data_IF_072400080071
#
_entry.id   IF_072400080071
#
_cell.length_a   1.000
_cell.length_b   1.000
_cell.length_c   1.000
_cell.angle_alpha   90.00
_cell.angle_beta   90.00
_cell.angle_gamma   90.00
#
_symmetry.space_group_name_H-M   'P 1'
#
loop_
_entity.id
_entity.type
_entity.pdbx_description
1 polymer ?
#
# COMPACT_ATOMS: atom_id res chain seq x y z
N UNK A 1 4.86 5.65 -9.25
CA UNK A 1 3.46 6.61 -7.96
C UNK A 1 3.81 5.70 -6.50
N UNK A 2 3.54 6.55 -5.77
CA UNK A 2 3.01 6.02 -4.20
C UNK A 2 2.22 5.34 -4.34
N UNK A 3 1.59 4.56 -3.03
CA UNK A 3 0.61 3.76 -2.67
C UNK A 3 -0.76 4.67 -2.74
N UNK A 4 0.07 5.66 -1.77
CA UNK A 4 -1.24 6.77 -1.28
C UNK A 4 -1.87 7.66 -2.50
N UNK A 5 -1.07 7.97 -3.58
CA UNK A 5 -1.49 8.75 -5.05
C UNK A 5 -2.37 7.78 -5.78
N UNK A 6 -1.88 6.15 -5.65
CA UNK A 6 -3.08 5.74 -6.15
C UNK A 6 -4.35 4.88 -5.77
N UNK A 7 -4.30 5.30 -4.70
CA UNK A 7 -5.65 5.33 -4.14
C UNK A 7 -6.07 6.47 -3.90
N UNK A 8 -5.72 7.77 -3.64
CA UNK A 8 -6.39 8.93 -4.04
C UNK A 8 -6.99 9.00 -5.99
N UNK A 9 -6.28 8.69 -6.49
CA UNK A 9 -6.25 8.63 -8.28
C UNK A 9 -8.07 7.56 -7.94
N UNK A 10 -7.98 6.54 -7.32
CA UNK A 10 -9.12 5.71 -7.37
C UNK A 10 -10.35 6.52 -6.60
N UNK A 11 -10.24 7.05 -5.30
CA UNK A 11 -11.16 7.29 -4.90
C UNK A 11 -11.87 9.05 -5.81
N UNK A 12 -10.98 9.21 -6.35
CA UNK A 12 -11.45 10.09 -7.31
C UNK A 12 -11.86 9.61 -8.93
N UNK A 13 -11.93 8.49 -9.12
CA UNK A 13 -12.47 7.54 -10.20
C UNK A 13 -11.60 7.92 -11.03
N UNK A 14 -10.25 7.81 -10.76
CA UNK A 14 -9.49 8.41 -11.86
C UNK A 14 -8.52 7.23 -12.30
N UNK A 15 -7.97 6.58 -13.28
CA UNK A 15 -6.70 5.82 -13.93
C UNK A 15 -5.47 6.55 -13.46
N UNK A 16 -5.03 6.00 -12.35
CA UNK A 16 -3.52 5.96 -11.87
C UNK A 16 -2.37 6.86 -12.80
N UNK A 17 -2.12 8.29 -12.91
CA UNK A 17 -0.95 8.58 -13.69
C UNK A 17 0.16 9.13 -13.00
N UNK A 18 1.15 8.77 -14.15
CA UNK A 18 2.41 9.47 -13.67
C UNK A 18 2.49 10.75 -13.09
N UNK A 19 1.54 11.27 -13.89
CA UNK A 19 1.26 13.13 -13.85
C UNK A 19 0.92 13.31 -11.98
N UNK A 20 -0.05 12.46 -11.31
CA UNK A 20 -0.53 12.50 -10.04
C UNK A 20 0.70 12.32 -9.38
N UNK A 21 1.88 12.29 -9.29
CA UNK A 21 2.85 11.45 -8.60
C UNK A 21 4.46 11.89 -9.01
N UNK A 22 4.34 13.40 -9.67
CA UNK A 22 5.66 12.90 -10.21
C UNK A 22 7.38 12.82 -9.98
N UNK A 23 7.62 13.36 -8.89
CA UNK A 23 8.56 12.53 -8.13
C UNK A 23 8.14 12.20 -7.04
N UNK A 24 9.14 11.02 -6.62
CA UNK A 24 8.93 9.63 -5.57
C UNK A 24 10.27 9.55 -5.24
N UNK A 25 10.13 9.84 -4.13
CA UNK A 25 11.49 8.99 -3.32
C UNK A 25 11.25 7.66 -2.29
N UNK A 26 12.02 6.60 -2.97
CA UNK A 26 12.03 5.62 -2.40
C UNK A 26 13.20 5.27 -1.56
N UNK A 27 13.19 4.99 -0.09
CA UNK A 27 14.42 5.03 0.14
C UNK A 27 15.07 3.99 0.44
N UNK A 28 16.37 3.50 0.05
CA UNK A 28 16.76 2.49 -0.43
C UNK A 28 18.08 2.22 1.34
N UNK A 29 17.73 2.25 2.21
CA UNK A 29 19.05 2.89 3.31
C UNK A 29 20.05 3.52 3.32
N UNK A 30 21.35 3.30 4.44
CA UNK A 30 22.37 4.20 4.58
C UNK A 30 21.89 5.84 4.09
N UNK A 31 21.01 5.97 3.81
CA UNK A 31 20.72 7.88 3.68
C UNK A 31 20.96 8.36 2.30
N UNK A 32 20.49 7.07 1.45
CA UNK A 32 20.30 6.96 0.01
C UNK A 32 18.68 6.92 -0.44
N UNK A 33 18.19 7.46 -1.25
CA UNK A 33 16.84 7.47 -2.18
C UNK A 33 17.14 6.96 -3.43
N UNK A 34 16.06 6.29 -4.19
CA UNK A 34 15.94 6.31 -5.25
C UNK A 34 14.84 7.49 -5.81
N UNK A 35 15.21 8.08 -6.84
CA UNK A 35 14.40 8.92 -6.93
C UNK A 35 13.63 8.44 -8.54
N UNK A 36 12.26 8.62 -8.68
CA UNK A 36 11.66 8.51 -9.53
C UNK A 36 10.96 9.88 -9.98
N UNK A 37 11.41 9.80 -11.73
CA UNK A 37 10.63 10.73 -11.69
C UNK A 37 9.69 10.60 -13.24
N UNK A 38 8.56 10.80 -13.57
CA UNK A 38 7.34 10.94 -13.13
C UNK A 38 7.10 9.01 -14.23
N UNK A 39 7.46 8.07 -13.60
CA UNK A 39 7.54 6.89 -13.47
C UNK A 39 8.62 6.19 -13.94
N UNK A 40 9.74 6.87 -14.23
CA UNK A 40 10.98 6.22 -14.70
C UNK A 40 12.00 6.58 -13.55
N UNK A 41 13.34 5.17 -13.39
CA UNK A 41 14.17 5.39 -11.96
C UNK A 41 15.02 6.85 -12.77
N UNK A 42 15.06 7.64 -11.92
CA UNK A 42 16.22 8.77 -12.89
C UNK A 42 17.46 9.09 -12.24
N UNK A 43 17.50 8.90 -10.92
CA UNK A 43 18.75 8.54 -10.24
C UNK A 43 18.75 7.47 -8.55
N UNK A 44 19.58 7.50 -7.99
CA UNK A 44 19.97 7.22 -6.14
C UNK A 44 20.46 8.35 -5.66
N UNK A 45 20.45 9.12 -5.21
CA UNK A 45 20.89 10.27 -4.36
C UNK A 45 21.14 10.00 -2.79
N UNK A 46 21.95 10.57 -2.38
CA UNK A 46 21.84 11.18 -1.14
C UNK A 46 21.17 12.12 -1.04
N UNK A 47 20.82 13.09 0.23
CA UNK A 47 20.07 13.87 0.72
C UNK A 47 20.78 15.28 0.25
N UNK A 48 21.69 15.36 0.40
CA UNK A 48 22.40 16.50 -0.07
C UNK A 48 22.25 16.94 -1.39
N UNK A 49 22.66 15.61 -2.51
CA UNK A 49 22.94 15.79 -3.51
C UNK A 49 21.55 15.92 -4.04
N UNK A 50 20.63 15.16 -3.24
CA UNK A 50 18.86 15.66 -3.88
C UNK A 50 18.62 17.50 -3.81
N UNK A 51 19.18 17.75 -2.71
CA UNK A 51 18.74 18.87 -2.70
C UNK A 51 19.20 19.96 -3.66
N UNK A 52 20.47 19.49 -4.41
CA UNK A 52 21.02 20.15 -5.64
C UNK A 52 20.35 20.14 -6.46
N UNK A 53 19.40 19.38 -7.46
CA UNK A 53 18.82 19.04 -8.03
C UNK A 53 17.40 19.33 -7.76
N UNK A 54 16.63 20.09 -6.83
CA UNK A 54 15.16 20.17 -7.09
C UNK A 54 14.81 21.26 -7.51
N UNK A 55 15.58 21.82 -8.49
CA UNK A 55 14.80 23.23 -9.52
C UNK A 55 14.77 22.24 -10.64
N UNK A 56 15.40 21.56 -11.12
CA UNK A 56 14.96 20.58 -12.23
C UNK A 56 14.33 19.87 -11.80
N UNK A 57 13.86 19.37 -10.79
CA UNK A 57 12.54 18.41 -10.06
C UNK A 57 11.52 19.17 -10.03
N UNK A 58 11.52 20.11 -9.88
CA UNK A 58 10.47 20.94 -9.56
C UNK A 58 9.87 21.71 -11.58
N UNK A 59 11.05 22.26 -12.10
CA UNK A 59 10.62 22.19 -13.40
C UNK A 59 9.63 21.23 -13.62
N UNK A 60 9.92 19.63 -14.02
CA UNK A 60 9.19 18.72 -14.13
C UNK A 60 8.25 18.48 -13.40
N UNK A 61 7.90 18.42 -12.17
CA UNK A 61 6.47 18.51 -11.36
C UNK A 61 5.72 19.36 -12.19
N UNK A 62 6.02 20.69 -12.48
CA UNK A 62 5.11 22.02 -12.65
C UNK A 62 4.68 21.27 -13.73
N UNK A 63 5.23 20.47 -15.19
CA UNK A 63 4.84 20.33 -16.55
C UNK A 63 3.81 19.33 -15.97
N UNK A 64 3.94 18.42 -14.91
CA UNK A 64 2.68 17.55 -14.76
C UNK A 64 1.59 18.08 -13.61
N UNK A 65 1.77 18.65 -13.32
CA UNK A 65 0.96 20.21 -12.54
C UNK A 65 -0.47 20.58 -13.91
N UNK A 66 0.65 21.34 -15.11
CA UNK A 66 0.44 22.05 -15.82
C UNK A 66 -0.75 21.12 -16.43
N UNK A 67 -0.49 19.53 -16.94
CA UNK A 67 -0.70 18.71 -17.61
C UNK A 67 -2.10 17.93 -16.75
N UNK A 68 -2.05 18.04 -15.87
CA UNK A 68 -3.64 17.97 -14.79
C UNK A 68 -4.50 18.56 -14.97
N UNK A 69 -4.10 20.19 -14.84
CA UNK A 69 -4.88 21.41 -14.85
C UNK A 69 -6.01 21.53 -16.11
N UNK A 70 -4.66 21.32 -17.25
CA UNK A 70 -5.57 21.07 -17.98
C UNK A 70 -6.26 20.23 -18.70
N UNK A 71 -6.76 19.38 -17.88
CA UNK A 71 -7.50 17.91 -18.56
C UNK A 71 -8.27 17.08 -17.14
N UNK A 72 -8.07 18.71 -16.31
CA UNK A 72 -9.47 18.14 -15.19
C UNK A 72 -9.95 19.40 -14.85
N UNK A 73 -11.12 19.61 -14.46
CA UNK A 73 -12.08 20.84 -13.94
C UNK A 73 -11.60 21.20 -12.45
N UNK A 74 -10.86 20.30 -11.39
CA UNK A 74 -10.57 20.13 -10.46
C UNK A 74 -9.20 19.64 -10.22
N UNK A 75 -8.24 19.85 -9.90
CA UNK A 75 -6.88 19.43 -9.30
C UNK A 75 -6.33 20.21 -8.21
N UNK A 76 -6.32 18.90 -6.86
CA UNK A 76 -6.12 19.14 -5.52
C UNK A 76 -4.21 18.93 -5.32
N UNK A 77 -3.62 19.17 -4.74
CA UNK A 77 -2.85 19.45 -4.17
C UNK A 77 -2.42 19.00 -2.92
N UNK A 78 -1.37 17.64 -3.06
CA UNK A 78 -1.47 17.70 -1.57
C UNK A 78 0.06 17.87 -0.96
N UNK A 79 0.32 18.81 0.26
CA UNK A 79 1.72 19.15 0.50
C UNK A 79 2.20 17.89 1.07
N UNK A 80 3.68 17.74 1.19
CA UNK A 80 4.11 16.50 1.88
C UNK A 80 4.97 16.98 2.84
N UNK A 81 5.59 16.51 4.37
CA UNK A 81 5.71 17.36 5.49
C UNK A 81 5.14 18.64 5.76
N UNK A 82 5.80 19.16 7.01
CA UNK A 82 5.30 20.37 7.33
C UNK A 82 5.64 21.66 6.59
N UNK A 83 4.50 22.62 6.04
CA UNK A 83 5.00 23.98 5.40
C UNK A 83 5.57 25.25 6.38
N UNK A 84 5.75 24.63 7.85
CA UNK A 84 6.20 25.52 8.13
C UNK A 84 7.89 25.20 8.76
N UNK A 85 8.45 24.41 7.76
CA UNK A 85 9.65 24.26 8.17
C UNK A 85 10.73 24.63 7.30
N UNK A 86 11.01 26.42 7.91
CA UNK A 86 11.80 27.24 7.41
C UNK A 86 13.42 26.80 6.46
N UNK A 87 13.82 25.79 7.47
CA UNK A 87 14.87 25.56 7.21
C UNK A 87 14.75 24.90 5.70
N UNK A 88 13.84 24.33 5.30
CA UNK A 88 13.73 23.55 3.76
C UNK A 88 12.71 24.58 2.87
N UNK A 89 12.84 25.73 3.26
CA UNK A 89 11.55 26.45 2.37
C UNK A 89 11.89 26.53 1.28
N UNK A 90 12.82 27.19 0.98
CA UNK A 90 14.29 27.07 -0.40
C UNK A 90 14.06 25.84 -1.50
N UNK A 91 13.89 24.90 -1.06
CA UNK A 91 14.05 23.55 -1.32
C UNK A 91 12.76 22.65 -1.89
N UNK A 92 11.50 22.74 -0.80
CA UNK A 92 10.50 22.77 -1.31
C UNK A 92 9.97 23.01 -2.57
N UNK A 93 9.59 21.93 -2.79
CA UNK A 93 9.14 21.59 -4.14
C UNK A 93 7.06 21.09 -4.34
N UNK A 94 6.80 20.79 -2.83
CA UNK A 94 5.58 20.51 -2.71
C UNK A 94 4.42 21.23 -1.94
N UNK A 95 4.77 21.83 -0.87
CA UNK A 95 3.95 23.03 -0.63
C UNK A 95 3.51 24.77 -1.01
N UNK A 96 4.40 25.59 -0.74
CA UNK A 96 3.64 26.91 -1.20
C UNK A 96 4.31 27.40 -2.51
N UNK A 97 5.47 26.44 -3.47
CA UNK A 97 5.73 26.60 -4.84
C UNK A 97 4.93 26.30 -5.85
N UNK A 98 4.00 24.84 -5.64
CA UNK A 98 3.29 24.35 -6.62
C UNK A 98 2.34 25.42 -6.52
N UNK A 99 1.71 25.88 -5.33
CA UNK A 99 0.60 26.73 -5.01
C UNK A 99 0.77 28.26 -5.63
N UNK A 100 2.12 28.71 -5.43
CA UNK A 100 2.20 29.84 -6.20
C UNK A 100 1.86 29.65 -7.91
N UNK A 101 2.98 28.87 -8.37
CA UNK A 101 2.78 28.65 -9.70
C UNK A 101 1.58 27.92 -10.49
N UNK A 102 0.57 27.49 -9.70
CA UNK A 102 -0.72 27.51 -10.09
C UNK A 102 -2.03 28.45 -9.44
N UNK A 103 -1.50 29.81 -9.27
CA UNK A 103 -2.59 30.70 -8.33
C UNK A 103 -3.55 29.42 -7.16
N UNK A 104 -3.04 28.36 -6.71
CA UNK A 104 -3.81 27.72 -5.91
C UNK A 104 -4.55 28.54 -4.52
N UNK A 105 -5.59 28.63 -3.86
CA UNK A 105 -5.92 28.54 -2.77
C UNK A 105 -5.57 27.66 -2.20
N UNK A 106 -5.08 27.73 -0.57
CA UNK A 106 -4.53 26.87 0.35
C UNK A 106 -5.47 26.89 1.64
N UNK A 107 -5.80 25.37 2.17
CA UNK A 107 -6.08 25.17 3.33
C UNK A 107 -5.50 24.23 3.95
N UNK A 108 -4.76 25.06 5.27
CA UNK A 108 -3.95 24.86 6.07
C UNK A 108 -4.65 23.42 7.00
N UNK A 109 -4.22 21.85 6.71
CA UNK A 109 -4.50 21.38 7.70
C UNK A 109 -3.90 21.13 9.75
N UNK A 110 -4.56 21.28 10.75
CA UNK A 110 -4.00 20.67 11.92
C UNK A 110 -4.24 19.52 12.29
N UNK A 111 -3.28 18.79 12.60
CA UNK A 111 -3.71 17.61 13.71
C UNK A 111 -4.34 18.28 15.16
N UNK A 112 -4.90 17.39 15.67
CA UNK A 112 -4.99 17.80 17.41
C UNK A 112 -4.67 16.49 18.51
N UNK A 113 -4.68 15.60 17.57
CA UNK A 113 -3.96 14.03 18.10
C UNK A 113 -3.15 14.62 19.32
N UNK A 114 -2.38 15.35 19.32
CA UNK A 114 -1.15 15.22 19.91
C UNK A 114 -1.12 16.47 20.58
N UNK A 115 -2.10 16.88 20.28
CA UNK A 115 -2.53 18.38 21.49
C UNK A 115 -1.55 19.84 20.56
N UNK A 116 -1.45 21.20 21.46
CA UNK A 116 -1.28 22.24 21.14
C UNK A 116 -1.37 22.28 19.26
N UNK A 117 -2.63 22.37 19.22
CA UNK A 117 -3.26 22.71 17.71
C UNK A 117 -3.29 24.18 18.00
N UNK A 118 -3.36 24.61 18.68
CA UNK A 118 -3.66 26.41 18.46
C UNK A 118 -1.99 27.06 17.96
N UNK A 119 -1.30 26.48 19.07
CA UNK A 119 0.07 26.81 19.10
C UNK A 119 0.70 26.25 17.61
N UNK A 120 0.38 25.14 17.05
CA UNK A 120 0.87 24.44 15.74
C UNK A 120 0.45 25.42 14.76
N UNK A 121 -0.92 25.91 14.75
CA UNK A 121 -1.62 27.27 13.50
C UNK A 121 -0.82 28.36 13.71
N UNK A 122 -0.99 29.06 14.68
CA UNK A 122 -0.18 30.26 14.89
C UNK A 122 1.29 30.44 14.47
N UNK A 123 1.72 29.16 14.87
CA UNK A 123 3.18 29.32 14.73
C UNK A 123 3.53 28.72 13.39
N UNK A 124 3.05 27.90 12.51
CA UNK A 124 3.42 27.96 11.52
C UNK A 124 2.26 29.42 10.62
N UNK A 125 1.72 29.97 10.43
CA UNK A 125 1.08 31.32 10.21
C UNK A 125 2.32 32.12 10.24
N UNK A 126 3.05 32.27 11.48
CA UNK A 126 3.89 33.16 11.94
C UNK A 126 5.32 32.91 11.34
N UNK A 127 5.72 31.72 10.97
CA UNK A 127 7.00 31.48 10.03
C UNK A 127 7.13 31.34 9.03
N UNK A 128 5.75 31.39 7.95
CA UNK A 128 5.80 31.25 6.46
C UNK A 128 5.95 33.35 6.19
N UNK A 129 6.26 33.36 4.86
CA UNK A 129 6.11 34.38 4.35
C UNK A 129 4.47 35.11 4.20
N UNK A 130 4.50 36.36 4.08
CA UNK A 130 3.42 36.83 4.31
C UNK A 130 2.70 36.79 3.16
N UNK A 131 3.41 36.36 1.88
CA UNK A 131 2.76 36.12 0.73
C UNK A 131 2.44 34.07 0.71
N UNK A 132 2.95 33.46 1.57
CA UNK A 132 2.21 32.31 1.38
C UNK A 132 1.24 32.60 2.73
N UNK A 133 1.16 32.71 3.99
CA UNK A 133 0.01 33.06 4.68
C UNK A 133 -1.41 33.93 3.59
N UNK A 134 -1.12 34.66 2.58
CA UNK A 134 -2.05 35.39 2.40
C UNK A 134 -2.80 34.49 1.14
N UNK A 135 -2.15 33.53 0.40
CA UNK A 135 -2.90 32.23 -0.03
C UNK A 135 -3.85 31.13 0.93
N UNK A 136 -3.36 31.18 2.15
CA UNK A 136 -4.47 30.32 3.24
C UNK A 136 -5.43 30.84 3.44
N UNK A 137 -6.43 30.04 3.24
CA UNK A 137 -8.12 30.85 2.94
C UNK A 137 -8.88 30.15 3.69
N UNK A 138 -8.59 29.15 4.35
CA UNK A 138 -9.38 28.57 5.07
C UNK A 138 -8.54 27.52 5.89
N UNK A 139 -9.12 26.94 7.50
CA UNK A 139 -8.53 25.94 8.28
C UNK A 139 -9.11 24.92 8.35
N UNK A 140 -8.30 23.48 8.79
CA UNK A 140 -9.02 22.45 8.98
C UNK A 140 -8.80 21.88 9.84
N UNK A 141 -9.27 21.76 11.34
CA UNK A 141 -8.68 20.07 12.36
C UNK A 141 -9.21 19.06 12.19
N UNK A 142 -8.08 18.77 12.18
CA UNK A 142 -8.30 17.13 11.83
C UNK A 142 -8.15 16.07 13.28
N UNK A 143 -8.70 15.15 13.03
CA UNK A 143 -8.56 13.86 14.12
C UNK A 143 -9.02 14.17 15.53
N UNK A 144 -9.88 14.99 15.58
CA UNK A 144 -10.62 16.14 17.13
C UNK A 144 -11.39 14.12 17.61
N UNK A 145 -11.17 14.35 18.96
CA UNK A 145 -11.66 13.01 19.69
C UNK A 145 -12.23 14.19 21.08
N UNK A 146 -13.53 13.92 21.15
CA UNK A 146 -14.31 13.71 21.92
C UNK A 146 -15.68 14.86 21.72
N UNK A 147 -16.49 15.57 22.83
CA UNK A 147 -17.46 16.33 22.35
C UNK A 147 -16.78 18.09 21.19
N UNK A 148 -17.16 17.68 19.91
CA UNK A 148 -16.82 19.20 19.37
C UNK A 148 -17.58 20.27 19.61
N UNK A 149 -18.54 20.50 20.34
CA UNK A 149 -19.53 21.82 21.05
C UNK A 149 -18.93 22.37 22.44
N UNK A 150 -17.98 21.44 22.51
CA UNK A 150 -16.65 22.26 23.76
C UNK A 150 -15.66 22.64 22.87
N UNK A 151 -15.17 22.49 21.84
CA UNK A 151 -14.18 23.07 20.89
C UNK A 151 -14.78 24.46 20.17
N UNK A 152 -16.09 25.05 20.54
CA UNK A 152 -16.85 26.03 20.03
C UNK A 152 -15.85 27.47 20.21
N UNK A 153 -15.44 27.42 21.19
CA UNK A 153 -14.83 28.37 21.53
C UNK A 153 -13.54 29.00 21.47
N UNK A 154 -12.77 27.73 21.32
CA UNK A 154 -11.77 27.78 20.45
C UNK A 154 -11.85 27.82 19.15
N UNK A 155 -12.57 27.41 18.38
CA UNK A 155 -13.02 28.00 16.91
C UNK A 155 -13.10 29.28 16.90
N UNK A 156 -13.77 30.02 17.32
CA UNK A 156 -14.12 31.45 17.48
C UNK A 156 -12.24 32.53 17.92
N UNK A 157 -12.12 32.05 19.05
CA UNK A 157 -10.23 32.19 19.08
C UNK A 157 -10.04 32.52 18.14
N UNK A 158 -9.45 31.04 17.29
CA UNK A 158 -7.90 31.09 16.50
C UNK A 158 -8.96 32.08 14.95
N UNK A 159 -10.21 31.59 14.65
CA UNK A 159 -10.75 32.76 13.67
C UNK A 159 -10.83 34.32 13.85
N UNK A 160 -10.67 35.01 15.37
CA UNK A 160 -10.31 35.88 15.78
C UNK A 160 -8.64 36.44 15.46
N UNK A 161 -8.14 35.03 16.23
CA UNK A 161 -6.33 35.41 15.65
C UNK A 161 -6.27 35.53 14.86
N UNK A 162 -6.31 35.27 13.93
CA UNK A 162 -5.75 34.55 12.35
C UNK A 162 -6.48 36.01 11.24
N UNK A 163 -8.14 35.77 11.84
CA UNK A 163 -8.32 35.81 10.36
C UNK A 163 -8.85 35.42 9.45
N UNK A 164 -8.32 33.85 9.72
CA UNK A 164 -8.49 33.10 8.58
C UNK A 164 -10.07 32.23 9.12
N UNK A 165 -10.74 31.60 8.13
CA UNK A 165 -11.79 30.74 8.99
C UNK A 165 -11.70 29.48 8.95
N UNK A 166 -12.38 28.61 10.10
CA UNK A 166 -12.47 27.29 10.27
C UNK A 166 -13.38 26.85 9.55
N UNK A 167 -12.72 25.70 8.06
CA UNK A 167 -13.86 25.11 7.42
C UNK A 167 -14.18 24.16 8.33
N UNK A 168 -13.92 23.17 9.07
CA UNK A 168 -14.16 21.77 9.59
C UNK A 168 -13.47 21.80 11.06
N UNK A 169 -13.93 20.91 11.91
CA UNK A 169 -12.99 19.98 12.87
C UNK A 169 -13.81 18.51 12.38
N UNK A 170 -12.87 17.86 11.86
CA UNK A 170 -12.76 16.67 11.28
C UNK A 170 -12.76 15.24 13.13
N UNK A 171 -14.00 14.83 12.98
CA UNK A 171 -14.04 13.58 13.95
C UNK A 171 -12.88 12.81 13.59
N UNK A 172 -12.80 12.06 14.71
CA UNK A 172 -11.34 11.04 14.12
C UNK A 172 -12.69 9.63 13.85
N UNK A 173 -12.02 9.69 12.76
CA UNK A 173 -12.90 8.54 11.80
C UNK A 173 -11.99 7.17 12.35
N UNK A 174 -13.12 6.22 12.88
CA UNK A 174 -12.31 4.70 13.28
C UNK A 174 -13.13 4.04 11.94
N UNK A 175 -12.35 2.64 12.21
CA UNK A 175 -12.93 1.34 11.11
C UNK A 175 -12.75 1.73 9.70
N UNK A 176 -12.05 2.73 9.10
CA UNK A 176 -12.28 2.93 7.89
C UNK A 176 -11.44 1.64 7.04
N UNK A 177 -11.86 1.09 6.01
CA UNK A 177 -11.45 -0.19 4.94
C UNK A 177 -10.56 0.86 3.71
N UNK A 178 -9.40 1.31 4.25
CA UNK A 178 -8.86 2.05 2.79
C UNK A 178 -7.55 1.57 3.15
N UNK A 179 -6.81 1.70 2.26
CA UNK A 179 -5.33 1.04 2.37
C UNK A 179 -4.43 2.51 3.01
N UNK A 180 -4.05 2.08 4.10
CA UNK A 180 -2.84 3.18 4.45
C UNK A 180 -1.89 3.32 4.24
N UNK A 181 -1.86 4.15 4.27
CA UNK A 181 -0.40 5.14 3.83
C UNK A 181 0.88 4.51 4.11
N UNK A 182 1.13 4.01 5.07
CA UNK A 182 2.30 3.66 5.78
C UNK A 182 2.26 1.97 5.95
N UNK A 183 2.76 1.24 5.99
CA UNK A 183 3.10 -0.59 6.52
C UNK A 183 3.30 -0.51 7.85
N UNK A 184 3.13 0.54 9.09
CA UNK A 184 3.49 0.57 10.27
C UNK A 184 2.05 0.55 11.00
N UNK A 185 1.25 0.12 10.00
CA UNK A 185 -0.43 -0.24 10.78
C UNK A 185 -0.28 -1.67 10.90
N UNK A 186 0.13 -2.50 10.23
CA UNK A 186 -0.17 -3.82 10.56
C UNK A 186 -0.69 -4.47 12.38
N UNK A 187 -0.48 -3.62 13.20
CA UNK A 187 -0.46 -4.45 14.51
C UNK A 187 -2.22 -3.73 15.10
N UNK A 188 -2.97 -3.77 14.24
CA UNK A 188 -4.51 -3.78 14.86
C UNK A 188 -5.51 -5.07 14.27
N UNK A 189 -5.16 -5.40 15.65
CA UNK A 189 -6.23 -6.74 15.33
C UNK A 189 -7.41 -6.90 14.81
N UNK A 190 -7.54 -7.76 13.95
CA UNK A 190 -9.09 -8.38 13.65
C UNK A 190 -10.45 -8.09 14.47
N UNK A 191 -11.67 -7.24 13.16
CA UNK A 191 -12.66 -7.53 14.42
C UNK A 191 -12.63 -9.23 14.87
N UNK A 192 -13.32 -9.42 15.86
CA UNK A 192 -13.76 -10.27 16.35
C UNK A 192 -14.79 -11.07 15.53
N UNK A 193 -14.53 -12.53 15.23
CA UNK A 193 -15.25 -13.38 14.48
C UNK A 193 -16.88 -13.14 14.55
N UNK A 194 -17.78 -13.02 13.96
CA UNK A 194 -18.89 -13.36 14.29
C UNK A 194 -19.75 -14.70 14.49
N UNK A 195 -18.85 -15.15 14.39
CA UNK A 195 -19.06 -17.11 14.32
C UNK A 195 -18.31 -18.15 15.03
N UNK A 196 -18.17 -18.81 16.05
CA UNK A 196 -17.08 -19.70 16.54
C UNK A 196 -16.44 -20.47 15.72
N UNK A 197 -16.63 -20.27 14.27
CA UNK A 197 -16.23 -21.28 13.09
C UNK A 197 -15.39 -20.10 12.18
N UNK A 198 -13.94 -20.21 12.05
CA UNK A 198 -13.42 -18.82 11.73
C UNK A 198 -11.87 -20.23 10.26
N UNK A 199 -11.69 -19.19 9.30
CA UNK A 199 -10.38 -19.43 8.43
C UNK A 199 -9.53 -19.53 9.16
N UNK A 200 -8.24 -19.81 9.70
CA UNK A 200 -7.44 -19.12 10.56
C UNK A 200 -6.36 -19.18 9.46
N UNK A 201 -5.73 -17.98 8.91
CA UNK A 201 -5.21 -17.86 8.03
C UNK A 201 -3.34 -16.92 8.74
N UNK A 202 -2.66 -17.50 8.55
CA UNK A 202 -1.47 -17.07 9.11
C UNK A 202 -0.48 -15.91 8.28
N UNK A 203 -0.16 -15.02 8.21
CA UNK A 203 1.02 -14.37 7.45
C UNK A 203 2.41 -14.09 8.12
N UNK A 204 3.55 -14.95 7.67
CA UNK A 204 4.77 -14.64 8.41
C UNK A 204 5.22 -13.03 7.99
N UNK A 205 5.02 -12.45 9.07
CA UNK A 205 5.41 -10.61 9.17
C UNK A 205 7.04 -10.83 8.58
N UNK A 206 7.68 -10.53 7.58
CA UNK A 206 9.34 -10.66 6.83
C UNK A 206 9.65 -9.12 7.27
N UNK A 207 10.49 -9.01 7.66
CA UNK A 207 11.87 -7.59 8.05
C UNK A 207 11.21 -6.75 6.56
N UNK A 208 11.65 -7.40 5.72
CA UNK A 208 11.14 -6.30 4.44
C UNK A 208 10.41 -6.47 3.71
N UNK A 209 8.54 -6.98 4.39
CA UNK A 209 8.03 -7.41 3.35
C UNK A 209 6.99 -6.04 2.38
N UNK A 210 6.43 -6.65 1.42
CA UNK A 210 6.01 -5.70 0.59
C UNK A 210 4.85 -6.06 -0.01
N UNK A 211 4.04 -5.10 -0.28
CA UNK A 211 2.32 -5.21 -0.69
C UNK A 211 1.42 -6.27 0.18
N UNK A 212 1.53 -5.71 1.43
CA UNK A 212 0.83 -6.28 2.94
C UNK A 212 -0.61 -6.06 2.33
N UNK A 213 -1.02 -5.23 1.66
CA UNK A 213 -2.29 -4.86 0.77
C UNK A 213 -2.59 -6.09 0.56
N UNK A 214 -2.20 -7.22 -0.44
CA UNK A 214 -2.12 -8.37 -0.93
C UNK A 214 -3.60 -8.97 0.04
N UNK A 215 -2.83 -8.64 1.59
CA UNK A 215 -3.83 -9.34 2.29
C UNK A 215 -5.20 -9.43 3.05
N UNK A 216 -5.28 -7.97 2.67
CA UNK A 216 -6.67 -6.76 2.91
C UNK A 216 -7.63 -7.67 2.51
N UNK A 217 -8.11 -8.06 1.49
CA UNK A 217 -9.20 -9.03 1.35
C UNK A 217 -9.59 -9.91 2.07
N UNK A 218 -9.02 -10.54 2.75
CA UNK A 218 -8.86 -11.24 3.19
C UNK A 218 -8.87 -11.11 4.73
N UNK A 219 -8.14 -9.72 5.43
CA UNK A 219 -8.72 -9.42 6.40
C UNK A 219 -10.04 -8.71 6.50
N UNK A 220 -10.80 -8.24 5.88
CA UNK A 220 -11.99 -7.79 5.39
C UNK A 220 -12.73 -8.71 5.72
N UNK A 221 -12.51 -10.27 5.14
CA UNK A 221 -13.59 -11.56 5.54
C UNK A 221 -13.95 -11.75 6.82
N UNK A 222 -15.41 -11.40 6.54
CA UNK A 222 -16.11 -12.03 7.51
C UNK A 222 -15.58 -13.44 8.66
N UNK A 223 -15.33 -14.45 7.00
CA UNK A 223 -15.06 -15.96 7.53
C UNK A 223 -13.76 -16.08 7.96
N UNK A 224 -12.72 -15.01 7.86
CA UNK A 224 -11.15 -15.34 8.20
C UNK A 224 -10.89 -14.42 9.44
N UNK A 225 -9.88 -15.56 10.01
CA UNK A 225 -8.90 -14.86 11.15
C UNK A 225 -7.86 -15.09 10.70
N UNK A 226 -6.99 -13.24 10.27
CA UNK A 226 -6.42 -12.86 9.47
C UNK A 226 -5.19 -12.73 10.95
N UNK A 227 -3.94 -13.23 10.65
CA UNK A 227 -2.78 -13.07 11.86
C UNK A 227 -1.27 -12.85 11.09
N UNK A 228 -1.15 -11.55 11.64
CA UNK A 228 0.42 -11.55 10.85
C UNK A 228 1.70 -11.89 11.96
N UNK A 229 2.63 -12.61 11.70
CA UNK A 229 3.22 -13.61 13.16
C UNK A 229 4.61 -13.25 12.85
N UNK A 230 5.17 -12.32 13.84
CA UNK A 230 6.42 -12.02 13.50
C UNK A 230 7.23 -12.80 14.50
N UNK A 231 6.95 -13.63 15.68
CA UNK A 231 8.02 -14.11 16.21
C UNK A 231 7.05 -16.02 15.87
N UNK A 232 7.93 -16.28 15.90
CA UNK A 232 7.89 -18.17 16.10
C UNK A 232 6.59 -18.30 16.64
N UNK A 233 5.90 -19.27 16.42
CA UNK A 233 4.83 -19.98 16.72
C UNK A 233 4.43 -21.32 16.44
N UNK A 234 3.22 -22.02 16.92
CA UNK A 234 3.40 -23.42 16.64
C UNK A 234 2.00 -22.98 15.08
N UNK A 235 2.49 -23.52 14.08
CA UNK A 235 1.59 -23.28 12.43
C UNK A 235 0.13 -24.45 12.73
N UNK A 236 0.23 -25.31 13.62
CA UNK A 236 -1.15 -26.63 13.59
C UNK A 236 -2.03 -26.11 13.90
N UNK A 237 -2.43 -24.52 14.28
CA UNK A 237 -3.57 -24.24 14.24
C UNK A 237 -4.17 -23.29 13.38
N UNK A 238 -3.25 -23.01 12.37
CA UNK A 238 -3.82 -22.65 11.15
C UNK A 238 -4.33 -23.28 10.12
N UNK A 239 -5.10 -23.33 9.41
CA UNK A 239 -5.77 -23.26 8.24
C UNK A 239 -4.87 -23.46 6.95
N UNK A 240 -4.29 -22.28 6.58
CA UNK A 240 -3.06 -22.06 5.92
C UNK A 240 -1.98 -20.53 6.68
N UNK A 241 -1.04 -21.09 5.60
CA UNK A 241 0.55 -19.82 6.19
C UNK A 241 0.95 -19.60 4.78
N UNK A 242 0.81 -18.50 4.90
CA UNK A 242 1.31 -17.11 3.63
C UNK A 242 2.28 -16.57 4.00
N UNK A 243 3.52 -16.67 3.16
CA UNK A 243 4.65 -15.87 2.80
C UNK A 243 3.98 -14.53 2.13
N UNK A 244 4.66 -13.50 2.25
CA UNK A 244 4.37 -12.26 1.46
C UNK A 244 5.44 -11.95 0.56
N UNK A 245 5.05 -11.09 -0.07
CA UNK A 245 5.91 -10.26 -0.87
C UNK A 245 7.42 -9.33 -0.04
N UNK A 246 8.43 -10.02 -0.84
CA UNK A 246 9.78 -8.81 0.13
C UNK A 246 10.44 -7.99 -0.64
N UNK A 247 11.04 -6.93 -0.10
CA UNK A 247 11.56 -6.21 -1.09
C UNK A 247 12.89 -6.58 -1.08
N UNK A 248 13.94 -7.76 0.07
CA UNK A 248 14.81 -8.14 0.02
C UNK A 248 14.85 -9.83 0.42
N UNK A 249 14.48 -10.91 -0.64
CA UNK A 249 14.37 -11.80 -0.60
C UNK A 249 15.27 -12.88 -0.12
N UNK A 250 16.67 -12.22 -0.38
CA UNK A 250 17.73 -13.27 0.52
C UNK A 250 17.81 -12.72 1.68
N UNK A 251 17.58 -11.32 2.11
CA UNK A 251 18.04 -11.28 3.90
C UNK A 251 16.78 -11.77 4.76
N UNK A 252 15.14 -11.56 3.69
CA UNK A 252 14.00 -12.03 4.71
C UNK A 252 14.43 -13.78 4.57
N UNK A 253 15.06 -14.48 3.85
CA UNK A 253 15.26 -15.85 3.59
C UNK A 253 16.44 -16.37 4.67
N UNK A 254 17.28 -15.37 5.14
CA UNK A 254 18.65 -15.93 6.16
C UNK A 254 17.74 -15.65 7.35
N UNK A 255 16.71 -14.25 7.42
CA UNK A 255 15.89 -14.57 8.78
C UNK A 255 15.29 -15.34 8.64
N UNK A 256 14.40 -15.55 8.04
CA UNK A 256 13.99 -17.27 8.46
C UNK A 256 14.67 -18.19 8.95
N UNK A 257 15.84 -18.30 8.24
CA UNK A 257 17.01 -19.77 8.86
C UNK A 257 17.14 -19.30 9.81
N UNK A 258 17.42 -18.25 10.31
CA UNK A 258 17.78 -17.57 11.38
C UNK A 258 16.70 -17.90 12.80
N UNK A 259 15.66 -17.62 12.60
CA UNK A 259 14.46 -17.36 13.23
C UNK A 259 14.10 -18.84 13.54
N UNK A 260 14.64 -19.99 12.44
CA UNK A 260 14.24 -21.25 12.42
C UNK A 260 12.80 -21.57 12.34
N UNK A 261 12.29 -20.57 11.39
CA UNK A 261 11.35 -20.52 10.49
C UNK A 261 10.87 -21.27 9.54
N UNK A 262 11.99 -21.83 9.15
CA UNK A 262 12.08 -22.78 7.84
C UNK A 262 11.93 -24.73 8.34
N UNK A 263 12.67 -24.92 9.69
CA UNK A 263 12.33 -26.15 10.31
C UNK A 263 10.39 -26.27 10.47
N UNK A 264 9.89 -25.02 11.33
CA UNK A 264 8.33 -25.26 11.39
C UNK A 264 7.74 -25.08 10.14
N UNK A 265 8.00 -24.74 8.91
CA UNK A 265 7.21 -24.49 7.70
C UNK A 265 7.15 -26.04 7.17
N UNK A 266 8.76 -26.47 7.46
CA UNK A 266 8.38 -28.04 6.87
C UNK A 266 8.07 -29.02 7.58
N UNK A 267 8.15 -28.95 9.01
CA UNK A 267 6.95 -29.96 9.72
C UNK A 267 5.60 -29.57 9.39
N UNK A 268 5.27 -28.44 9.23
CA UNK A 268 4.16 -27.79 9.03
C UNK A 268 3.36 -28.15 7.41
N UNK A 269 4.35 -28.23 6.60
CA UNK A 269 4.21 -28.92 5.40
C UNK A 269 3.81 -30.61 4.79
N UNK A 270 4.86 -30.89 6.08
CA UNK A 270 4.71 -32.13 6.02
C UNK A 270 3.63 -32.68 6.71
N UNK A 271 3.13 -32.43 7.53
CA UNK A 271 1.88 -32.58 8.12
C UNK A 271 0.35 -31.80 6.95
N UNK A 272 0.75 -32.07 6.07
CA UNK A 272 -0.04 -31.55 4.42
C UNK A 272 -0.89 -30.16 5.21
N UNK A 273 -0.46 -29.16 5.89
CA UNK A 273 -0.79 -28.27 5.90
C UNK A 273 -0.64 -27.04 5.05
N UNK A 274 -1.37 -26.51 4.60
CA UNK A 274 -1.84 -25.57 3.44
C UNK A 274 -0.50 -24.23 3.52
N UNK A 275 0.29 -24.24 2.41
CA UNK A 275 1.53 -22.57 2.34
C UNK A 275 1.38 -22.34 0.90
N UNK A 276 1.07 -21.05 0.98
CA UNK A 276 1.09 -19.92 -0.24
C UNK A 276 2.44 -18.91 -0.01
N UNK A 277 2.72 -18.49 -1.08
CA UNK A 277 4.11 -17.54 -1.47
C UNK A 277 3.19 -16.58 -2.00
N UNK A 278 3.58 -15.63 -1.89
CA UNK A 278 3.18 -14.00 -3.16
C UNK A 278 4.51 -13.63 -3.45
N UNK A 279 5.09 -13.28 -4.79
CA UNK A 279 5.93 -13.00 -5.48
C UNK A 279 7.44 -13.10 -4.82
N UNK A 280 7.99 -12.63 -3.46
CA UNK A 280 9.27 -12.74 -2.84
C UNK A 280 8.72 -14.07 -2.08
N UNK A 281 7.68 -14.27 -1.40
CA UNK A 281 7.17 -15.31 -0.98
C UNK A 281 7.22 -16.41 -1.43
N UNK A 282 6.83 -16.26 -3.18
CA UNK A 282 6.73 -17.67 -3.95
C UNK A 282 8.63 -18.02 -4.25
N UNK A 283 9.22 -17.18 -4.21
CA UNK A 283 10.72 -17.17 -4.38
C UNK A 283 12.08 -17.69 -3.14
N UNK A 284 10.60 -17.56 -1.99
CA UNK A 284 11.29 -18.05 -0.52
C UNK A 284 11.37 -19.88 -0.76
N UNK A 285 9.92 -20.27 -1.27
CA UNK A 285 9.56 -21.55 -0.90
C UNK A 285 10.82 -22.27 -1.47
N UNK A 286 11.20 -22.19 -3.06
CA UNK A 286 12.16 -22.73 -3.87
C UNK A 286 12.77 -23.15 -2.87
N UNK A 287 13.85 -23.69 -4.15
CA UNK A 287 15.12 -24.89 -3.88
C UNK A 287 15.87 -23.67 -3.63
N UNK A 288 16.24 -22.64 -4.05
CA UNK A 288 17.86 -21.57 -4.41
C UNK A 288 17.42 -20.70 -4.91
N UNK A 289 17.52 -19.19 -4.03
CA UNK A 289 17.55 -17.78 -4.94
C UNK A 289 19.09 -17.57 -5.30
N UNK A 290 18.96 -17.26 -6.46
CA UNK A 290 20.44 -16.52 -7.09
C UNK A 290 20.67 -15.49 -6.97
N UNK A 291 21.41 -14.44 -6.54
CA UNK A 291 21.41 -13.04 -7.38
C UNK A 291 23.02 -12.66 -7.24
N UNK A 292 23.66 -13.16 -8.66
CA UNK A 292 24.74 -12.87 -9.01
C UNK A 292 25.11 -11.63 -9.98
N UNK A 293 24.24 -10.63 -9.53
CA UNK A 293 24.70 -9.37 -9.89
C UNK A 293 24.07 -7.99 -8.62
N UNK A 294 23.88 -8.76 -7.44
CA UNK A 294 24.29 -8.28 -5.91
C UNK A 294 22.91 -6.90 -5.88
N UNK A 295 21.48 -7.74 -7.14
CA UNK A 295 20.80 -6.60 -6.86
C UNK A 295 19.86 -6.50 -5.32
N UNK A 296 19.94 -7.05 -4.97
CA UNK A 296 19.27 -6.84 -3.06
C UNK A 296 20.24 -7.14 -2.28
N UNK A 297 21.77 -7.08 -2.59
CA UNK A 297 22.46 -6.89 -1.43
C UNK A 297 23.89 -7.56 -1.76
N UNK A 298 24.72 -7.93 -0.35
CA UNK A 298 25.33 -9.04 -0.67
C UNK A 298 25.33 -10.28 -0.59
N UNK A 299 24.54 -11.05 -0.53
CA UNK A 299 24.52 -12.43 -0.68
C UNK A 299 24.31 -12.74 -1.83
N UNK A 300 25.11 -13.27 -2.78
CA UNK A 300 24.80 -13.65 -4.36
C UNK A 300 24.07 -15.11 -4.36
N UNK A 301 24.02 -16.06 -3.54
CA UNK A 301 23.08 -17.45 -3.72
C UNK A 301 22.70 -17.60 -2.19
N UNK A 302 21.25 -17.78 -1.99
CA UNK A 302 20.77 -18.79 -0.51
C UNK A 302 19.71 -19.35 -0.66
N UNK A 303 19.95 -20.99 -0.25
CA UNK A 303 19.25 -21.93 -0.28
C UNK A 303 17.79 -21.50 0.61
N UNK A 304 16.91 -21.93 -1.02
CA UNK A 304 15.07 -21.06 -0.19
C UNK A 304 14.91 -22.66 0.85
N UNK A 305 13.48 -22.73 1.47
CA UNK A 305 12.84 -23.43 1.99
C UNK A 305 13.03 -25.11 1.35
N UNK A 306 12.91 -25.14 0.00
CA UNK A 306 12.76 -26.78 -0.89
C UNK A 306 11.45 -26.89 -0.66
N UNK A 307 10.56 -25.93 -0.78
CA UNK A 307 8.80 -26.82 -0.75
C UNK A 307 8.56 -26.49 -2.07
N UNK A 308 9.08 -25.48 -2.88
CA UNK A 308 8.67 -25.68 -4.44
C UNK A 308 10.08 -26.26 -5.56
N UNK A 309 9.88 -27.48 -6.06
CA UNK A 309 10.87 -27.32 -7.00
C UNK A 309 11.00 -26.22 -8.38
N UNK A 310 11.33 -25.02 -7.67
CA UNK A 310 12.03 -23.72 -8.20
C UNK A 310 13.36 -23.45 -8.04
N UNK A 311 14.23 -22.91 -8.66
CA UNK A 311 15.31 -21.89 -8.93
C UNK A 311 14.66 -20.39 -9.39
N UNK A 312 14.81 -19.58 -8.51
CA UNK A 312 15.25 -17.97 -8.86
C UNK A 312 15.80 -17.29 -8.80
N UNK A 313 16.36 -16.84 -10.10
CA UNK A 313 17.30 -15.97 -10.27
C UNK A 313 17.12 -14.22 -10.57
N UNK A 314 17.59 -13.35 -9.39
CA UNK A 314 17.18 -11.90 -9.53
C UNK A 314 17.66 -11.19 -10.79
N UNK A 315 17.28 -9.96 -11.35
CA UNK A 315 17.89 -9.71 -12.40
C UNK A 315 17.58 -8.05 -11.66
N UNK A 316 17.91 -6.86 -12.59
CA UNK A 316 18.50 -5.65 -12.49
C UNK A 316 16.82 -5.12 -12.72
N UNK A 317 16.63 -5.70 -14.15
CA UNK A 317 15.43 -5.32 -14.69
C UNK A 317 14.14 -6.20 -14.26
N UNK A 318 13.43 -4.97 -13.56
CA UNK A 318 12.07 -5.23 -13.16
C UNK A 318 11.04 -5.56 -13.82
N UNK A 319 10.08 -6.64 -13.58
CA UNK A 319 8.97 -7.18 -14.17
C UNK A 319 8.24 -6.18 -13.83
N UNK A 320 7.22 -5.34 -14.53
CA UNK A 320 6.06 -4.86 -14.20
C UNK A 320 4.76 -5.21 -15.43
N UNK A 321 3.91 -5.67 -15.09
CA UNK A 321 2.42 -6.33 -16.29
C UNK A 321 1.55 -6.22 -15.47
N UNK A 322 0.65 -5.62 -16.41
CA UNK A 322 -0.88 -6.15 -15.72
C UNK A 322 -1.01 -8.58 -16.10
N UNK A 323 -1.69 -9.11 -15.18
CA UNK A 323 -1.36 -10.07 -15.56
C UNK A 323 -2.91 -10.64 -15.24
N UNK A 324 -3.24 -11.53 -16.30
CA UNK A 324 -4.74 -12.43 -15.87
C UNK A 324 -4.88 -13.92 -16.92
N UNK A 325 -5.66 -14.22 -16.31
CA UNK A 325 -5.49 -15.93 -16.33
C UNK A 325 -6.24 -16.84 -15.48
N UNK A 326 -6.18 -18.31 -15.72
CA UNK A 326 -7.27 -19.07 -14.46
C UNK A 326 -6.32 -19.18 -13.97
N UNK A 327 -6.80 -20.16 -12.34
CA UNK A 327 -6.35 -20.63 -11.41
C UNK A 327 -6.28 -22.27 -11.50
N UNK A 328 -5.04 -23.18 -11.78
CA UNK A 328 -5.74 -24.08 -12.28
C UNK A 328 -6.14 -25.12 -11.55
N UNK A 329 -6.24 -25.23 -9.91
CA UNK A 329 -6.43 -25.98 -9.73
C UNK A 329 -7.93 -25.92 -8.84
N UNK A 330 -8.67 -24.44 -9.19
CA UNK A 330 -9.91 -23.86 -8.31
C UNK A 330 -10.56 -24.03 -9.78
N UNK A 331 -10.07 -23.94 -11.24
CA UNK A 331 -11.08 -23.40 -12.36
C UNK A 331 -11.35 -21.85 -12.20
N UNK A 332 -10.70 -20.91 -11.44
CA UNK A 332 -11.23 -19.61 -10.97
C UNK A 332 -9.98 -18.72 -12.44
N UNK A 333 -11.09 -17.96 -12.54
CA UNK A 333 -10.41 -16.80 -13.23
C UNK A 333 -9.69 -15.85 -12.47
N UNK A 334 -8.45 -14.95 -12.25
CA UNK A 334 -7.38 -14.52 -11.80
C UNK A 334 -7.12 -13.55 -12.09
N UNK A 335 -6.76 -12.19 -11.31
CA UNK A 335 -6.57 -10.76 -12.56
C UNK A 335 -5.65 -10.01 -11.28
N UNK A 336 -4.54 -9.28 -11.54
CA UNK A 336 -3.61 -8.67 -10.65
C UNK A 336 -2.81 -7.94 -11.25
N UNK A 337 -1.26 -8.12 -11.01
CA UNK A 337 0.18 -7.25 -11.54
C UNK A 337 1.08 -8.34 -11.08
N UNK A 338 2.08 -8.26 -11.75
CA UNK A 338 3.21 -8.81 -11.32
C UNK A 338 4.06 -7.59 -11.29
N UNK A 339 5.16 -7.40 -10.36
CA UNK A 339 6.03 -6.67 -9.93
C UNK A 339 7.45 -7.31 -9.25
N UNK A 340 8.35 -7.48 -9.91
CA UNK A 340 9.32 -8.60 -9.13
C UNK A 340 10.44 -8.48 -10.13
N UNK A 341 11.86 -9.02 -9.26
CA UNK A 341 13.06 -8.43 -10.16
C UNK A 341 13.69 -10.14 -10.63
N UNK A 342 13.09 -11.33 -9.96
CA UNK A 342 13.30 -12.77 -9.96
C UNK A 342 12.29 -12.97 -11.40
N UNK A 343 13.20 -14.17 -11.49
CA UNK A 343 13.14 -14.75 -12.41
C UNK A 343 13.05 -16.41 -11.91
N UNK A 344 12.35 -16.87 -12.06
CA UNK A 344 11.53 -18.60 -11.41
C UNK A 344 11.52 -19.56 -12.20
N UNK A 345 12.51 -20.82 -12.57
CA UNK A 345 12.46 -21.73 -13.58
C UNK A 345 12.18 -22.65 -12.78
N UNK A 346 11.65 -23.88 -13.38
CA UNK A 346 11.27 -25.36 -12.89
C UNK A 346 13.08 -25.84 -12.61
N UNK A 347 12.95 -26.57 -11.50
CA UNK A 347 13.98 -27.83 -11.37
C UNK A 347 13.50 -28.91 -11.90
N UNK A 348 12.17 -29.57 -11.74
CA UNK A 348 11.51 -30.60 -12.07
C UNK A 348 10.75 -30.46 -13.18
N UNK A 349 10.60 -31.76 -14.04
CA UNK A 349 9.69 -31.49 -15.34
C UNK A 349 7.77 -32.07 -14.36
N UNK A 350 8.10 -32.48 -13.31
CA UNK A 350 6.69 -33.19 -12.94
C UNK A 350 5.94 -31.56 -11.99
N UNK A 351 6.44 -30.12 -12.32
CA UNK A 351 6.04 -28.84 -11.81
C UNK A 351 4.34 -28.68 -12.38
N UNK A 352 3.44 -28.16 -11.85
CA UNK A 352 2.19 -27.87 -12.13
C UNK A 352 2.47 -26.32 -11.85
N UNK A 353 1.73 -25.25 -13.24
CA UNK A 353 2.07 -24.20 -12.85
C UNK A 353 0.76 -23.57 -11.89
N UNK A 354 0.26 -22.48 -11.29
CA UNK A 354 -0.26 -22.57 -9.95
C UNK A 354 -1.32 -21.50 -11.13
N UNK A 355 -0.98 -20.58 -12.58
CA UNK A 355 -1.65 -19.94 -13.32
C UNK A 355 -1.67 -20.33 -14.47
N UNK A 356 -3.34 -20.11 -15.31
CA UNK A 356 -2.49 -20.42 -16.99
C UNK A 356 -2.87 -18.93 -17.19
N UNK A 357 -2.00 -18.35 -17.96
CA UNK A 357 -2.45 -16.89 -18.86
C UNK A 357 -2.84 -17.16 -19.29
N UNK A 358 -4.01 -15.85 -19.73
CA UNK A 358 -4.68 -15.40 -20.75
C UNK A 358 -4.10 -14.56 -22.28
N UNK A 359 -3.06 -14.51 -21.74
CA UNK A 359 -2.19 -13.70 -23.30
C UNK A 359 -2.86 -14.28 -24.68
N UNK A 360 -3.22 -13.85 -25.62
CA UNK A 360 -3.69 -13.75 -26.94
C UNK A 360 -2.19 -14.94 -27.60
N UNK A 361 -1.19 -14.31 -27.32
CA UNK A 361 0.62 -14.09 -28.13
C UNK A 361 1.17 -15.29 -27.38
N UNK A 362 0.83 -16.30 -26.57
CA UNK A 362 1.93 -17.25 -26.37
C UNK A 362 0.74 -18.32 -25.41
N UNK A 363 0.21 -19.41 -26.09
CA UNK A 363 -0.59 -20.44 -25.81
C UNK A 363 -0.15 -21.33 -24.47
N UNK A 364 0.78 -21.15 -24.30
CA UNK A 364 1.68 -22.11 -23.03
C UNK A 364 2.15 -21.05 -21.83
N UNK A 365 1.89 -19.80 -22.10
CA UNK A 365 2.26 -18.73 -20.84
C UNK A 365 1.52 -19.74 -19.46
N UNK A 366 2.75 -19.99 -18.48
CA UNK A 366 2.10 -20.54 -17.33
C UNK A 366 3.04 -19.62 -16.09
N UNK A 367 2.44 -19.46 -14.96
CA UNK A 367 2.86 -18.26 -14.10
C UNK A 367 2.67 -19.44 -12.55
N UNK A 368 3.44 -19.04 -11.56
CA UNK A 368 3.64 -19.92 -10.55
C UNK A 368 4.22 -21.54 -10.37
N UNK A 369 4.08 -22.06 -9.60
CA UNK A 369 4.47 -23.56 -9.27
C UNK A 369 3.09 -24.18 -7.87
N UNK A 370 2.74 -24.92 -8.03
CA UNK A 370 1.93 -25.41 -7.43
C UNK A 370 2.71 -27.19 -7.03
N UNK A 371 3.03 -27.82 -5.86
CA UNK A 371 3.52 -28.78 -4.91
C UNK A 371 2.43 -29.81 -5.69
N UNK A 372 3.07 -30.97 -5.73
CA UNK A 372 2.57 -32.47 -6.30
C UNK A 372 0.96 -32.84 -5.53
N UNK A 373 1.08 -32.44 -3.95
CA UNK A 373 -0.02 -32.71 -3.54
C UNK A 373 -0.95 -31.47 -2.83
N UNK A 374 -0.46 -30.21 -4.08
CA UNK A 374 -1.74 -29.49 -4.22
C UNK A 374 -1.99 -28.61 -2.76
N UNK A 375 -1.04 -28.70 -1.84
CA UNK A 375 -0.74 -28.05 -0.98
C UNK A 375 -0.28 -26.94 -0.39
N UNK A 376 0.76 -26.84 -1.25
CA UNK A 376 1.83 -25.93 -1.11
C UNK A 376 1.91 -24.96 -2.65
N UNK A 377 1.88 -23.40 -2.60
CA UNK A 377 1.70 -23.19 -4.18
C UNK A 377 2.67 -22.19 -3.90
N UNK A 378 3.13 -21.40 -5.23
CA UNK A 378 3.30 -19.49 -5.37
C UNK A 378 3.35 -19.19 -6.35
N UNK A 379 3.03 -17.71 -6.46
CA UNK A 379 3.00 -17.35 -7.77
C UNK A 379 3.17 -15.59 -7.40
N UNK A 380 3.56 -15.01 -8.78
CA UNK A 380 4.18 -13.37 -8.41
C UNK A 380 2.69 -12.90 -8.55
N UNK A 381 1.83 -13.25 -8.57
CA UNK A 381 0.51 -12.34 -8.74
C UNK A 381 0.07 -11.70 -7.68
N UNK A 382 0.20 -10.31 -7.64
CA UNK A 382 -0.33 -9.54 -6.74
C UNK A 382 -1.77 -8.98 -6.96
N UNK A 383 -2.53 -9.06 -6.24
CA UNK A 383 -4.55 -8.72 -5.59
C UNK A 383 -4.58 -10.21 -6.00
N UNK A 384 -4.36 -11.17 -5.61
CA UNK A 384 -5.09 -12.25 -6.35
C UNK A 384 -6.72 -12.41 -5.40
N UNK A 385 -6.43 -11.94 -4.24
CA UNK A 385 -7.73 -12.18 -3.50
C UNK A 385 -8.29 -10.74 -3.52
N UNK A 386 -8.10 -9.94 -4.75
CA UNK A 386 -9.34 -8.78 -4.89
C UNK A 386 -10.41 -9.67 -5.52
N UNK A 387 -10.74 -10.68 -6.33
CA UNK A 387 -12.23 -11.22 -6.71
C UNK A 387 -12.60 -12.16 -5.60
N UNK A 388 -13.99 -11.48 -5.55
CA UNK A 388 -14.98 -12.18 -4.16
C UNK A 388 -15.02 -13.64 -4.74
N UNK A 389 -15.73 -14.08 -5.86
CA UNK A 389 -15.59 -15.48 -6.56
C UNK A 389 -14.32 -16.57 -6.28
N UNK A 390 -12.95 -15.84 -6.30
CA UNK A 390 -11.83 -16.22 -6.52
C UNK A 390 -11.77 -16.56 -4.79
N UNK A 391 -11.62 -15.44 -3.97
CA UNK A 391 -11.39 -16.10 -2.56
C UNK A 391 -12.64 -17.26 -2.30
N UNK A 392 -14.04 -17.34 -2.79
CA UNK A 392 -15.10 -18.16 -1.80
C UNK A 392 -14.57 -19.28 -2.49
N UNK A 393 -14.07 -19.89 -3.75
CA UNK A 393 -13.62 -20.68 -4.37
C UNK A 393 -12.36 -21.35 -3.37
N UNK A 394 -11.43 -20.68 -2.81
CA UNK A 394 -10.00 -20.40 -2.50
C UNK A 394 -10.01 -20.85 -0.62
N UNK A 395 -11.28 -20.32 -0.13
CA UNK A 395 -11.58 -20.44 1.32
C UNK A 395 -12.31 -22.03 1.20
N UNK A 396 -13.06 -22.39 0.01
CA UNK A 396 -13.82 -23.68 0.32
C UNK A 396 -12.65 -24.46 0.05
N UNK A 397 -11.69 -24.62 -0.75
CA UNK A 397 -10.55 -25.31 -0.79
C UNK A 397 -9.76 -25.61 0.17
N UNK A 398 -9.43 -24.26 0.79
CA UNK A 398 -8.75 -24.57 2.29
C UNK A 398 -9.21 -26.18 3.01
N UNK A 399 -10.37 -25.30 3.54
CA UNK A 399 -11.43 -25.79 4.61
C UNK A 399 -12.95 -26.31 4.03
N UNK A 400 -12.64 -27.31 3.49
CA UNK A 400 -14.04 -28.00 2.43
C UNK A 400 -15.38 -28.08 3.77
N UNK A 401 -15.45 -28.61 4.77
CA UNK A 401 -15.75 -28.58 6.07
C UNK A 401 -16.83 -27.28 6.70
N UNK A 402 -15.83 -26.15 5.87
CA UNK A 402 -16.26 -24.53 6.43
C UNK A 402 -17.51 -24.54 5.30
N UNK A 403 -18.87 -24.23 6.51
CA UNK A 403 -20.09 -23.82 5.54
C UNK A 403 -20.07 -22.53 5.39
N UNK A 404 -19.70 -21.91 4.36
CA UNK A 404 -19.75 -20.22 4.09
C UNK A 404 -21.67 -19.61 3.82
N UNK A 405 -21.97 -19.19 4.79
CA UNK A 405 -23.30 -18.76 4.53
C UNK A 405 -23.28 -17.99 3.16
N UNK A 406 -24.65 -18.38 2.43
CA UNK A 406 -24.91 -17.90 0.87
C UNK A 406 -25.38 -17.04 1.49
N UNK A 407 -25.67 -16.29 2.66
CA UNK A 407 -26.14 -14.61 2.50
C UNK A 407 -24.55 -13.71 2.71
N UNK A 408 -23.49 -14.26 2.75
CA UNK A 408 -22.23 -13.62 2.74
C UNK A 408 -21.86 -13.53 1.14
N UNK A 409 -22.31 -12.68 0.26
CA UNK A 409 -22.16 -12.31 -1.01
C UNK A 409 -20.37 -12.06 -0.78
N UNK A 410 -19.75 -12.86 -1.38
CA UNK A 410 -17.93 -12.21 -1.86
C UNK A 410 -17.69 -11.30 -2.45
N UNK A 411 -18.32 -9.77 -2.31
CA UNK A 411 -17.84 -9.02 -3.29
C UNK A 411 -16.40 -8.45 -3.09
N UNK A 412 -16.30 -8.33 -5.27
CA UNK A 412 -14.61 -7.76 -5.67
C UNK A 412 -14.50 -6.54 -4.45
N UNK A 413 -13.42 -6.84 -3.92
CA UNK A 413 -12.70 -5.44 -2.83
C UNK A 413 -12.47 -4.16 -3.34
N UNK A 414 -12.89 -4.31 -4.54
CA UNK A 414 -12.89 -2.93 -5.30
C UNK A 414 -13.97 -2.46 -5.28
N UNK A 415 -15.11 -3.41 -5.12
CA UNK A 415 -16.76 -2.41 -5.08
C UNK A 415 -16.52 -2.55 -3.35
N UNK A 416 -16.03 -3.00 -2.61
CA UNK A 416 -15.83 -2.89 -0.99
C UNK A 416 -15.23 -1.46 -0.56
N UNK A 417 -14.40 -1.08 -1.62
CA UNK A 417 -13.50 -0.11 -1.45
C UNK A 417 -14.07 1.23 -1.48
N UNK A 418 -14.73 0.81 -2.89
CA UNK A 418 -15.42 2.12 -3.34
C UNK A 418 -16.57 2.24 -2.51
N UNK A 419 -17.08 1.30 -1.80
CA UNK A 419 -17.97 1.77 -0.47
C UNK A 419 -17.54 2.62 0.73
N UNK A 420 -16.23 2.10 0.86
CA UNK A 420 -15.51 2.76 1.88
C UNK A 420 -15.13 4.60 1.52
N UNK A 421 -14.84 4.85 0.59
CA UNK A 421 -14.72 6.05 0.03
C UNK A 421 -16.04 7.01 -0.13
N UNK A 422 -17.16 6.37 -0.19
CA UNK A 422 -18.56 6.77 0.09
C UNK A 422 -18.31 6.87 0.89
N UNK A 423 -18.18 6.18 2.39
CA UNK A 423 -18.91 6.63 3.52
C UNK A 423 -17.67 7.55 4.04
N UNK A 424 -16.47 7.33 3.65
CA UNK A 424 -15.94 8.67 4.01
C UNK A 424 -15.74 10.07 3.45
N UNK A 425 -16.85 10.39 2.41
CA UNK A 425 -17.53 11.17 1.40
C UNK A 425 -17.98 12.04 2.35
N UNK A 426 -19.09 11.11 2.34
CA UNK A 426 -20.79 11.57 3.35
C UNK A 426 -20.13 11.54 4.59
N UNK A 427 -18.75 11.51 6.01
CA UNK A 427 -18.58 11.37 6.76
C UNK A 427 -18.02 12.77 6.57
N UNK A 428 -16.68 13.46 5.89
CA UNK A 428 -16.49 14.62 5.42
C UNK A 428 -17.68 16.04 4.89
N UNK A 429 -18.72 15.68 4.02
CA UNK A 429 -19.97 16.39 3.83
C UNK A 429 -20.12 16.79 4.69
N UNK A 430 -20.86 16.15 6.30
CA UNK A 430 -21.25 16.27 7.63
C UNK A 430 -20.39 17.12 8.95
N UNK A 431 -18.80 17.58 7.99
CA UNK A 431 -18.31 18.00 9.04
C UNK A 431 -17.57 19.38 8.48
N UNK A 432 -17.53 19.42 6.79
CA UNK A 432 -17.24 20.81 6.00
C UNK A 432 -18.22 21.63 6.10
N UNK A 433 -17.74 23.14 6.09
CA UNK A 433 -19.00 24.29 5.99
C UNK A 433 -18.43 24.54 4.57
N UNK A 434 -19.47 23.26 3.64
CA UNK A 434 -19.52 23.67 2.41
C UNK A 434 -19.91 24.57 1.44
N UNK A 435 -20.74 25.37 1.92
CA UNK A 435 -20.17 26.63 1.25
C UNK A 435 -19.49 27.73 1.47
N UNK A 436 -18.54 27.74 2.81
CA UNK A 436 -17.43 28.57 2.51
C UNK A 436 -16.62 27.48 1.81
N UNK A 437 -16.27 26.44 1.66
CA UNK A 437 -15.35 25.41 0.73
C UNK A 437 -15.19 26.34 -0.50
N UNK A 438 -16.99 26.12 -1.07
CA UNK A 438 -17.19 26.47 -2.46
C UNK A 438 -16.59 28.15 -2.98
N UNK A 439 -17.01 29.20 -1.43
CA UNK A 439 -16.54 29.95 -1.79
C UNK A 439 -15.19 30.42 -2.21
N UNK A 440 -14.34 29.51 -1.54
CA UNK A 440 -12.71 29.62 -1.87
C UNK A 440 -12.64 28.90 -2.56
N UNK A 441 -12.85 27.58 -3.14
CA UNK A 441 -12.95 27.41 -4.38
C UNK A 441 -13.20 28.33 -5.37
N UNK A 442 -14.27 28.47 -5.77
CA UNK A 442 -14.66 30.10 -6.46
C UNK A 442 -13.65 31.26 -6.75
N UNK A 443 -12.92 31.52 -5.71
CA UNK A 443 -12.20 32.74 -5.83
C UNK A 443 -10.89 32.47 -6.12
#
# INVERSE_FOLDING_TARGET
MGRAQVVQAKAAGKEPSVHMNPVLLKPEGNSRSQVILQGQVWDTLQARDYFKRTESLFEKAMESLEFLISNHDWTILEGAGSCGEVNLRNRDIVNFRPAHHSNASVILVADIEKGGVFAQIIGTLEVISSEDRARIKGLIINKFRGDPTLFSDGIKWIEKKTGIPVLAVIPYFENIMIEPEDSLSLSKTTKLPKNNQTIKIAVIQLPHISNHTDFMPLEYNPNVELSFLKNKTSLNNFDLVLLPGSKNVCLDMKWLQDNKWNSSLKIYANNKGQIGGICGGYQLLGERILDPKHVEGNISEIDGLKLLPIETTLHSKKTLKRTEGIWNSLDQPVRGYEIHCGQSRFTSIYCQSTIHLSQRSIPTANEGCLSKDLNIWGSYLHGLFDSGPFIQAFLHAIKPEFEIDQQDLFEDFQVITNREFDKLADFFEKHLAMEKLESILKS
#
